data_IF_607853907516
#
_entry.id   IF_607853907516
#
_cell.length_a   1.000
_cell.length_b   1.000
_cell.length_c   1.000
_cell.angle_alpha   90.00
_cell.angle_beta   90.00
_cell.angle_gamma   90.00
#
_symmetry.space_group_name_H-M   'P 1'
#
loop_
_entity.id
_entity.type
_entity.pdbx_description
1 polymer ?
#
# COMPACT_ATOMS: atom_id res chain seq x y z
N UNK A 1 6.49 8.70 -10.96
CA UNK A 1 5.66 8.32 -11.88
C UNK A 1 4.47 7.61 -10.88
N UNK A 2 3.29 7.32 -11.17
CA UNK A 2 2.43 7.15 -10.21
C UNK A 2 2.28 5.19 -11.30
N UNK A 3 2.45 4.48 -10.52
CA UNK A 3 2.21 2.93 -11.42
C UNK A 3 0.94 2.63 -11.64
N UNK A 4 0.19 2.19 -12.80
CA UNK A 4 -0.92 2.09 -13.28
C UNK A 4 -0.57 0.74 -14.16
N UNK A 5 -1.80 0.10 -13.51
CA UNK A 5 -2.27 -1.13 -14.68
C UNK A 5 -3.54 -1.07 -15.68
N UNK A 6 -3.08 -1.38 -17.04
CA UNK A 6 -4.38 -1.08 -17.45
C UNK A 6 -5.35 -2.09 -17.46
N UNK A 7 -6.74 -1.36 -17.24
CA UNK A 7 -7.85 -2.42 -17.65
C UNK A 7 -8.09 -3.35 -18.45
N UNK A 8 -8.30 -4.33 -18.19
CA UNK A 8 -8.26 -5.27 -19.71
C UNK A 8 -8.65 -6.49 -19.47
N UNK A 9 -9.81 -7.56 -19.76
CA UNK A 9 -9.65 -8.44 -19.14
C UNK A 9 -8.78 -9.60 -19.33
N UNK A 10 -7.63 -9.31 -20.02
CA UNK A 10 -6.53 -10.62 -19.53
C UNK A 10 -6.14 -10.08 -18.29
N UNK A 11 -5.54 -8.71 -17.49
CA UNK A 11 -5.18 -8.14 -16.70
C UNK A 11 -6.18 -8.43 -15.18
N UNK A 12 -7.53 -8.54 -15.53
CA UNK A 12 -8.14 -9.25 -14.72
C UNK A 12 -7.97 -10.63 -14.39
N UNK A 13 -8.14 -11.40 -15.24
CA UNK A 13 -7.40 -12.76 -15.48
C UNK A 13 -6.37 -12.84 -14.33
N UNK A 14 -5.54 -12.26 -15.09
CA UNK A 14 -4.02 -12.34 -14.50
C UNK A 14 -3.79 -12.06 -13.08
N UNK A 15 -4.81 -10.85 -12.48
CA UNK A 15 -4.93 -10.68 -11.29
C UNK A 15 -5.79 -11.49 -10.38
N UNK A 16 -7.11 -12.38 -11.05
CA UNK A 16 -7.47 -13.84 -10.21
C UNK A 16 -6.09 -14.77 -10.15
N UNK A 17 -5.31 -14.96 -11.18
CA UNK A 17 -4.55 -15.95 -11.16
C UNK A 17 -3.43 -15.97 -10.22
N UNK A 18 -2.83 -14.68 -9.63
CA UNK A 18 -2.54 -14.33 -8.39
C UNK A 18 -2.69 -14.46 -7.49
N UNK A 19 -4.25 -14.43 -6.84
CA UNK A 19 -4.45 -14.91 -5.52
C UNK A 19 -5.01 -16.90 -5.79
N UNK A 20 -5.58 -17.02 -7.11
CA UNK A 20 -5.51 -18.72 -7.18
C UNK A 20 -4.07 -19.20 -6.70
N UNK A 21 -3.05 -18.97 -7.36
CA UNK A 21 -1.89 -19.03 -7.33
C UNK A 21 -1.23 -19.59 -6.04
N UNK A 22 -2.12 -18.50 -4.84
CA UNK A 22 -1.66 -18.06 -3.48
C UNK A 22 -0.37 -17.09 -3.56
N UNK A 23 -0.19 -16.33 -4.60
CA UNK A 23 0.88 -14.81 -4.32
C UNK A 23 -0.11 -14.02 -3.13
N UNK A 24 -0.95 -13.97 -3.87
CA UNK A 24 -1.73 -12.64 -2.92
C UNK A 24 -3.24 -13.23 -2.53
N UNK A 25 -3.94 -12.78 -1.27
CA UNK A 25 -5.39 -12.65 -0.71
C UNK A 25 -5.83 -11.78 -0.71
N UNK A 26 -6.83 -11.51 -1.46
CA UNK A 26 -7.93 -10.91 -1.49
C UNK A 26 -8.99 -10.60 -2.13
N UNK A 27 -9.05 -9.78 -3.06
CA UNK A 27 -10.74 -9.59 -3.78
C UNK A 27 -10.00 -8.35 -5.66
N UNK A 28 -10.61 -9.08 -6.45
CA UNK A 28 -10.62 -8.41 -7.58
C UNK A 28 -11.81 -7.92 -8.32
N UNK A 29 -12.23 -7.05 -8.33
CA UNK A 29 -13.51 -6.38 -9.04
C UNK A 29 -13.57 -5.38 -10.34
N UNK A 30 -14.78 -5.10 -11.01
CA UNK A 30 -14.43 -4.49 -12.11
C UNK A 30 -13.82 -3.00 -12.04
N UNK A 31 -14.21 -2.10 -10.74
CA UNK A 31 -14.12 -0.96 -10.90
C UNK A 31 -12.84 -0.96 -9.82
N UNK A 32 -12.62 -2.18 -8.70
CA UNK A 32 -11.25 -1.96 -7.62
C UNK A 32 -10.70 -3.29 -7.10
N UNK A 33 -10.11 -3.44 -7.36
CA UNK A 33 -9.17 -4.48 -6.94
C UNK A 33 -8.37 -4.16 -5.09
N UNK A 34 -7.99 -5.23 -4.34
CA UNK A 34 -7.70 -5.09 -3.22
C UNK A 34 -6.68 -6.74 -2.89
N UNK A 35 -5.46 -6.70 -3.23
CA UNK A 35 -4.44 -7.33 -3.37
C UNK A 35 -3.80 -7.45 -1.60
N UNK A 36 -3.56 -8.73 -1.25
CA UNK A 36 -2.76 -8.55 0.37
C UNK A 36 -1.68 -9.72 0.31
N UNK A 37 -0.42 -9.78 -0.20
CA UNK A 37 0.78 -10.81 0.08
C UNK A 37 0.28 -11.73 0.78
N UNK A 38 0.45 -12.96 0.32
CA UNK A 38 0.25 -14.06 1.45
C UNK A 38 1.40 -14.15 1.87
N UNK A 39 1.91 -13.63 3.12
CA UNK A 39 3.41 -13.78 3.63
C UNK A 39 3.03 -13.40 4.89
N UNK A 40 2.87 -14.12 6.07
CA UNK A 40 2.89 -13.51 7.24
C UNK A 40 4.28 -13.04 8.05
N UNK A 41 4.39 -11.63 8.81
CA UNK A 41 3.15 -10.82 8.64
C UNK A 41 3.21 -10.09 7.95
N UNK A 42 1.89 -9.30 7.51
CA UNK A 42 1.64 -8.57 6.16
C UNK A 42 0.57 -7.71 6.74
N UNK A 43 0.70 -6.18 7.43
CA UNK A 43 -0.22 -5.51 7.52
C UNK A 43 -0.49 -4.95 6.39
N UNK A 44 -0.15 -4.61 4.77
CA UNK A 44 -0.10 -3.79 3.75
C UNK A 44 -1.36 -4.47 3.20
N UNK A 45 -1.83 -3.35 1.91
CA UNK A 45 -2.55 -4.23 1.01
C UNK A 45 -2.22 -2.76 -0.27
N UNK A 46 -2.46 -3.77 -1.34
CA UNK A 46 -2.32 -2.65 -2.71
C UNK A 46 -4.06 -2.60 -3.44
N UNK A 47 -4.12 -1.91 -3.63
CA UNK A 47 -5.49 -1.22 -3.37
C UNK A 47 -5.34 -0.73 -5.07
N UNK A 48 -5.97 -0.68 -6.43
CA UNK A 48 -6.14 -0.59 -7.61
C UNK A 48 -7.39 0.13 -7.69
N UNK A 49 -7.96 1.27 -7.89
CA UNK A 49 -8.81 1.56 -8.53
C UNK A 49 -8.93 2.38 -9.67
N UNK A 50 -10.01 2.30 -10.60
CA UNK A 50 -10.13 2.50 -12.00
C UNK A 50 -9.81 4.32 -11.70
N UNK A 51 -9.59 4.88 -12.57
CA UNK A 51 -8.61 5.74 -12.79
C UNK A 51 -9.91 6.88 -14.48
N UNK A 52 -10.53 8.20 -14.80
CA UNK A 52 -11.03 8.36 -15.89
C UNK A 52 -10.43 8.03 -17.25
N UNK A 53 -9.13 7.54 -16.91
CA UNK A 53 -8.38 6.88 -18.69
C UNK A 53 -8.89 5.61 -18.37
N UNK A 54 -9.50 4.74 -17.51
CA UNK A 54 -9.93 3.25 -17.65
C UNK A 54 -8.57 2.41 -17.17
N UNK A 55 -7.82 3.20 -16.55
CA UNK A 55 -6.60 2.40 -15.53
C UNK A 55 -7.17 2.18 -14.25
N UNK A 56 -6.44 1.04 -13.76
CA UNK A 56 -6.12 1.19 -12.16
C UNK A 56 -5.09 1.59 -11.58
N UNK A 57 -5.58 2.95 -11.06
CA UNK A 57 -4.43 3.33 -9.77
C UNK A 57 -4.19 2.69 -8.71
N UNK A 58 -2.53 2.28 -9.16
CA UNK A 58 -2.40 1.80 -7.63
C UNK A 58 -2.16 2.62 -6.33
N UNK A 59 -2.37 2.01 -5.37
CA UNK A 59 -2.10 2.53 -4.05
C UNK A 59 -1.82 1.28 -3.13
N UNK A 60 -0.81 1.78 -2.50
CA UNK A 60 -0.44 1.07 -1.01
C UNK A 60 -0.80 1.70 0.37
N UNK A 61 -1.24 0.98 1.03
CA UNK A 61 -2.57 1.60 2.23
C UNK A 61 -1.75 0.25 3.39
N UNK A 62 -2.01 0.44 4.58
CA UNK A 62 -2.07 -0.62 5.93
C UNK A 62 -3.85 -1.01 5.71
N UNK A 63 -3.44 -2.05 6.17
CA UNK A 63 -5.18 -3.06 6.43
C UNK A 63 -5.94 -2.53 7.40
N UNK A 64 -7.02 -2.56 7.97
CA UNK A 64 -8.00 -2.05 8.39
C UNK A 64 -7.69 -1.68 10.07
N UNK A 65 -6.89 -3.11 11.02
CA UNK A 65 -6.93 -2.44 12.35
C UNK A 65 -5.09 -1.59 12.08
N UNK A 66 -4.42 -1.62 11.60
CA UNK A 66 -3.27 -0.84 11.59
C UNK A 66 -3.60 0.58 10.83
N UNK A 67 -4.19 0.86 9.82
CA UNK A 67 -4.94 1.97 8.77
C UNK A 67 -5.27 2.96 10.45
N UNK A 68 -6.73 2.25 11.10
CA UNK A 68 -7.34 3.07 11.91
C UNK A 68 -6.00 3.48 13.51
N UNK A 69 -5.42 2.56 13.87
CA UNK A 69 -4.40 2.61 14.76
C UNK A 69 -3.17 3.85 14.31
N UNK A 70 -2.88 3.96 12.89
CA UNK A 70 -1.89 5.17 12.32
C UNK A 70 -2.73 6.42 12.48
N UNK A 71 -3.89 6.25 12.39
CA UNK A 71 -4.45 7.48 12.14
C UNK A 71 -4.54 7.81 13.71
N UNK A 72 -5.13 7.22 14.46
CA UNK A 72 -5.08 7.67 15.97
C UNK A 72 -3.66 7.69 16.51
N UNK A 73 -2.93 7.09 16.36
CA UNK A 73 -1.36 7.71 16.80
C UNK A 73 -0.80 9.03 16.33
N UNK A 74 -0.95 9.12 14.89
CA UNK A 74 -1.41 9.98 14.60
C UNK A 74 -1.65 11.36 15.00
N UNK A 75 -3.09 11.56 15.17
CA UNK A 75 -3.67 12.36 16.40
C UNK A 75 -2.96 12.98 17.41
N UNK A 76 -2.92 11.40 18.58
CA UNK A 76 -2.31 11.72 19.52
C UNK A 76 -0.40 12.29 19.46
N UNK A 77 -0.07 11.97 18.29
CA UNK A 77 1.33 12.75 18.20
C UNK A 77 1.36 14.16 17.93
N UNK A 78 0.23 14.79 17.50
CA UNK A 78 -0.10 15.96 16.85
C UNK A 78 -0.53 16.68 18.51
N UNK A 79 -0.95 15.84 18.90
CA UNK A 79 -2.02 16.69 20.53
C UNK A 79 -0.92 16.69 21.78
N UNK A 80 0.17 15.54 21.50
CA UNK A 80 1.62 15.46 22.82
C UNK A 80 2.36 16.93 21.90
N UNK A 81 2.60 16.60 20.49
CA UNK A 81 3.92 17.88 20.23
C UNK A 81 3.21 19.64 20.58
N UNK A 82 2.24 19.11 20.38
CA UNK A 82 1.04 21.11 20.90
C UNK A 82 1.24 21.18 22.37
N UNK A 83 1.03 20.18 23.41
CA UNK A 83 1.19 19.92 24.27
C UNK A 83 2.62 20.28 25.22
N UNK A 84 3.55 19.48 24.29
CA UNK A 84 4.73 19.67 24.64
C UNK A 84 5.58 21.08 24.74
N UNK A 85 5.35 21.82 23.22
CA UNK A 85 5.75 23.41 22.97
C UNK A 85 5.17 24.08 23.95
N UNK A 86 3.87 24.09 24.19
CA UNK A 86 3.46 25.06 25.43
C UNK A 86 4.28 25.08 26.78
N UNK A 87 4.47 23.53 27.05
CA UNK A 87 5.81 23.45 28.34
C UNK A 87 6.76 23.71 27.71
N UNK A 88 7.09 24.44 26.43
CA UNK A 88 8.71 24.66 26.47
C UNK A 88 9.95 23.58 26.17
N UNK A 89 9.14 22.21 25.83
CA UNK A 89 9.75 20.94 25.90
C UNK A 89 10.14 20.89 24.53
N UNK A 90 10.90 21.23 24.04
CA UNK A 90 11.32 21.34 22.21
C UNK A 90 12.28 19.77 21.81
N UNK A 91 12.30 18.82 23.10
CA UNK A 91 12.81 17.38 22.64
C UNK A 91 11.92 16.60 22.27
N UNK A 92 10.79 16.53 22.64
CA UNK A 92 9.69 15.96 22.29
C UNK A 92 9.42 15.74 20.78
N UNK A 93 8.87 17.19 20.74
CA UNK A 93 8.79 17.47 19.27
C UNK A 93 9.59 17.32 17.93
N UNK A 94 10.73 17.24 18.73
CA UNK A 94 11.98 16.90 17.71
C UNK A 94 12.14 15.11 17.61
N UNK A 95 12.04 15.10 18.66
CA UNK A 95 11.81 13.38 18.60
C UNK A 95 10.71 12.42 17.93
N UNK A 96 9.91 12.86 18.14
CA UNK A 96 8.37 12.37 17.31
C UNK A 96 8.35 12.83 15.62
N UNK A 97 9.31 13.99 15.46
CA UNK A 97 9.32 14.57 14.31
C UNK A 97 10.19 13.41 13.32
N UNK A 98 11.55 13.42 13.57
CA UNK A 98 12.51 11.83 13.18
C UNK A 98 11.94 10.54 13.27
N UNK A 99 11.40 10.48 14.30
CA UNK A 99 10.45 9.43 14.40
C UNK A 99 9.44 8.95 12.98
N UNK A 100 8.51 9.73 13.37
CA UNK A 100 7.55 9.62 12.02
C UNK A 100 8.34 10.39 10.22
N UNK A 101 9.32 10.55 10.33
CA UNK A 101 10.47 10.48 9.05
C UNK A 101 10.72 9.17 8.79
N UNK A 102 11.16 8.80 9.82
CA UNK A 102 12.02 7.38 9.55
C UNK A 102 10.90 6.54 8.96
N UNK A 103 9.47 6.48 10.33
CA UNK A 103 8.54 5.39 9.49
C UNK A 103 7.91 6.02 7.92
N UNK A 104 7.87 7.11 7.74
CA UNK A 104 7.26 7.06 6.61
C UNK A 104 8.02 7.06 5.39
N UNK A 105 9.49 6.91 5.42
CA UNK A 105 10.86 6.55 4.80
C UNK A 105 10.44 4.86 4.28
N UNK A 106 10.49 4.08 5.65
CA UNK A 106 10.54 2.64 5.48
C UNK A 106 8.92 2.15 4.65
N UNK A 107 7.91 3.02 5.15
CA UNK A 107 6.90 2.77 4.50
C UNK A 107 6.40 2.66 2.86
N UNK A 108 7.43 4.41 2.51
CA UNK A 108 7.63 4.29 1.32
C UNK A 108 8.41 3.44 0.11
N UNK A 109 9.37 3.01 1.21
CA UNK A 109 10.03 1.68 0.56
C UNK A 109 9.63 0.31 0.43
N UNK A 110 8.69 -0.04 1.43
CA UNK A 110 7.44 -1.04 1.32
C UNK A 110 6.82 -1.05 -0.09
N UNK A 111 5.88 0.29 0.03
CA UNK A 111 5.32 0.37 -1.02
C UNK A 111 5.82 0.51 -2.35
N UNK A 112 6.90 1.12 -2.64
CA UNK A 112 7.76 0.42 -3.87
C UNK A 112 8.01 -1.09 -4.15
N UNK A 113 8.74 -1.95 -2.97
CA UNK A 113 8.76 -3.14 -3.06
C UNK A 113 7.77 -4.10 -3.28
N UNK A 114 6.46 -3.68 -2.76
CA UNK A 114 5.53 -4.31 -2.80
C UNK A 114 4.80 -4.58 -4.66
N UNK A 115 4.88 -2.67 -4.83
CA UNK A 115 4.47 -2.48 -6.32
C UNK A 115 5.01 -3.12 -7.28
N UNK A 116 6.25 -3.08 -7.18
CA UNK A 116 7.38 -3.56 -8.21
C UNK A 116 7.13 -4.98 -8.49
N UNK A 117 7.08 -5.54 -7.08
CA UNK A 117 6.88 -7.12 -6.93
C UNK A 117 5.69 -7.97 -7.67
N UNK A 118 4.38 -6.65 -7.37
CA UNK A 118 3.29 -7.11 -8.31
C UNK A 118 3.41 -6.90 -9.73
N UNK A 119 3.44 -5.72 -9.97
CA UNK A 119 3.88 -5.54 -11.75
C UNK A 119 4.87 -6.84 -12.50
N UNK A 120 5.98 -6.65 -11.65
CA UNK A 120 7.21 -8.04 -11.71
C UNK A 120 5.82 -9.42 -12.40
N UNK A 121 5.18 -9.58 -11.25
CA UNK A 121 4.56 -10.80 -11.26
C UNK A 121 3.33 -11.23 -12.08
N UNK A 122 3.04 -9.77 -12.65
CA UNK A 122 1.78 -9.42 -13.98
C UNK A 122 2.62 -9.78 -15.39
N UNK A 123 3.67 -8.85 -15.33
CA UNK A 123 4.89 -9.15 -16.51
C UNK A 123 5.13 -10.86 -16.56
N UNK A 124 5.56 -11.56 -15.54
CA UNK A 124 5.78 -12.61 -15.73
C UNK A 124 4.85 -13.70 -16.51
N UNK A 125 3.42 -13.58 -15.66
CA UNK A 125 2.34 -14.17 -16.46
C UNK A 125 1.86 -14.01 -17.47
N UNK A 126 2.14 -12.47 -18.53
CA UNK A 126 1.72 -12.09 -19.45
C UNK A 126 2.52 -12.88 -20.59
N UNK A 127 4.42 -12.81 -19.83
CA UNK A 127 5.46 -13.81 -20.78
C UNK A 127 4.61 -15.14 -21.37
N UNK A 128 3.96 -15.74 -20.25
CA UNK A 128 4.45 -17.17 -19.82
C UNK A 128 3.08 -18.09 -20.80
N UNK A 129 2.31 -16.76 -21.11
CA UNK A 129 0.84 -16.90 -22.03
C UNK A 129 1.11 -16.86 -23.45
N UNK A 130 2.16 -16.36 -23.62
CA UNK A 130 2.71 -16.10 -25.36
C UNK A 130 3.90 -17.31 -25.61
N UNK A 131 4.28 -18.15 -24.80
CA UNK A 131 4.85 -19.54 -24.57
C UNK A 131 4.05 -20.21 -24.91
#
# INVERSE_FOLDING_TARGET
MKQTITKSDKNLKILNKLIVNGFYNGSVGTEKFELMRNRFPNNHRIIGIVNDRGNYDLKFDFKSPMNILAKVLLGLGILTIIASLIKGNWILPIALTIFGLIFFADFKLKEKKEINRLTDKILEFHKSEYE
#
